data_IF_359183359952
#
_entry.id   IF_359183359952
#
_cell.length_a   1.000
_cell.length_b   1.000
_cell.length_c   1.000
_cell.angle_alpha   90.00
_cell.angle_beta   90.00
_cell.angle_gamma   90.00
#
_symmetry.space_group_name_H-M   'P 1'
#
loop_
_entity.id
_entity.type
_entity.pdbx_description
1 polymer ?
#
# COMPACT_ATOMS: atom_id res chain seq x y z
N UNK A 1 -10.84 12.60 -0.53
CA UNK A 1 -12.54 12.78 -1.70
C UNK A 1 -11.68 11.89 -2.76
N UNK A 2 -12.52 10.96 -3.57
CA UNK A 2 -12.22 10.50 -4.48
C UNK A 2 -11.78 11.26 -5.76
N UNK A 3 -10.69 11.47 -6.57
CA UNK A 3 -10.55 11.97 -7.77
C UNK A 3 -12.00 12.59 -8.58
N UNK A 4 -12.29 13.69 -9.39
CA UNK A 4 -13.55 13.76 -10.15
C UNK A 4 -13.23 12.58 -11.66
N UNK A 5 -14.53 12.61 -11.96
CA UNK A 5 -14.64 11.76 -12.97
C UNK A 5 -14.75 12.56 -13.88
N UNK A 6 -13.77 12.52 -15.18
CA UNK A 6 -13.55 12.69 -16.44
C UNK A 6 -14.57 12.89 -17.55
N UNK A 7 -15.23 14.46 -18.27
CA UNK A 7 -16.13 14.40 -18.56
C UNK A 7 -16.54 13.08 -19.94
N UNK A 8 -15.79 12.54 -20.38
CA UNK A 8 -15.56 11.49 -21.48
C UNK A 8 -16.32 10.22 -20.36
N UNK A 9 -15.69 9.48 -19.13
CA UNK A 9 -16.15 8.64 -18.28
C UNK A 9 -17.57 9.07 -17.63
N UNK A 10 -17.93 9.91 -17.69
CA UNK A 10 -19.69 10.15 -17.53
C UNK A 10 -20.46 9.35 -17.83
N UNK A 11 -20.71 9.13 -19.46
CA UNK A 11 -21.55 8.21 -19.87
C UNK A 11 -21.63 6.90 -19.60
N UNK A 12 -19.82 6.10 -19.43
CA UNK A 12 -19.79 5.55 -19.07
C UNK A 12 -20.25 4.69 -17.33
N UNK A 13 -19.46 5.88 -16.36
CA UNK A 13 -20.28 5.60 -15.40
C UNK A 13 -21.81 5.14 -14.96
N UNK A 14 -22.49 6.44 -15.76
CA UNK A 14 -24.10 6.27 -15.62
C UNK A 14 -24.39 4.93 -15.94
N UNK A 15 -23.92 4.31 -17.04
CA UNK A 15 -24.13 3.21 -18.19
C UNK A 15 -23.75 1.93 -16.78
N UNK A 16 -22.74 2.10 -16.06
CA UNK A 16 -22.27 1.19 -15.29
C UNK A 16 -22.97 1.01 -13.67
N UNK A 17 -23.60 2.13 -12.96
CA UNK A 17 -24.53 2.63 -12.31
C UNK A 17 -25.75 2.13 -12.11
N UNK A 18 -26.15 2.00 -13.86
CA UNK A 18 -27.53 1.06 -13.74
C UNK A 18 -27.10 -0.45 -14.17
N UNK A 19 -26.32 -0.67 -14.75
CA UNK A 19 -25.89 -2.24 -14.55
C UNK A 19 -25.64 -2.80 -12.76
N UNK A 20 -24.92 -2.05 -12.09
CA UNK A 20 -25.09 -1.78 -10.55
C UNK A 20 -26.10 -2.16 -10.29
N UNK A 21 -26.88 -1.31 -10.40
CA UNK A 21 -28.66 -1.03 -9.43
C UNK A 21 -29.44 -2.82 -10.55
N UNK A 22 -29.11 -2.95 -11.59
CA UNK A 22 -30.00 -4.03 -12.36
C UNK A 22 -29.39 -5.40 -11.46
N UNK A 23 -27.90 -5.55 -11.45
CA UNK A 23 -27.48 -6.45 -10.10
C UNK A 23 -28.03 -6.78 -9.04
N UNK A 24 -28.00 -5.73 -8.26
CA UNK A 24 -29.05 -5.77 -7.01
C UNK A 24 -30.31 -5.54 -7.02
N UNK A 25 -31.18 -5.33 -8.03
CA UNK A 25 -32.11 -5.99 -7.73
C UNK A 25 -32.77 -7.94 -8.15
N UNK A 26 -31.90 -8.18 -8.81
CA UNK A 26 -31.20 -9.12 -9.15
C UNK A 26 -31.19 -10.23 -8.01
N UNK A 27 -30.07 -9.67 -7.31
CA UNK A 27 -30.00 -9.88 -6.13
C UNK A 27 -31.00 -10.10 -4.55
N UNK A 28 -31.30 -9.02 -5.04
CA UNK A 28 -32.74 -9.14 -3.77
C UNK A 28 -33.76 -10.47 -4.51
N UNK A 29 -34.23 -10.58 -5.65
CA UNK A 29 -35.43 -11.45 -6.01
C UNK A 29 -35.00 -13.04 -5.43
N UNK A 30 -35.56 -13.05 -4.36
CA UNK A 30 -35.12 -14.69 -3.40
C UNK A 30 -36.52 -15.92 -3.98
N UNK A 31 -37.46 -15.33 -4.92
CA UNK A 31 -38.73 -15.54 -5.51
C UNK A 31 -38.27 -16.58 -6.06
N UNK A 32 -37.53 -16.94 -7.12
CA UNK A 32 -37.45 -17.44 -8.12
C UNK A 32 -35.88 -18.02 -8.46
N UNK A 33 -35.55 -18.75 -9.07
CA UNK A 33 -33.91 -19.18 -9.17
C UNK A 33 -33.51 -17.83 -10.43
N UNK A 34 -31.96 -18.04 -10.16
CA UNK A 34 -31.42 -16.88 -10.93
C UNK A 34 -31.12 -17.47 -12.37
N UNK A 35 -31.50 -16.82 -13.08
CA UNK A 35 -31.30 -17.83 -14.71
C UNK A 35 -29.64 -17.12 -15.33
N UNK A 36 -29.42 -17.80 -16.01
CA UNK A 36 -28.05 -17.49 -16.49
C UNK A 36 -28.08 -17.02 -17.89
N UNK A 37 -29.55 -16.96 -18.47
CA UNK A 37 -29.73 -15.77 -19.43
C UNK A 37 -29.40 -14.42 -18.78
N UNK A 38 -29.81 -13.77 -17.60
CA UNK A 38 -30.14 -12.59 -17.32
C UNK A 38 -29.05 -12.36 -16.69
N UNK A 39 -28.05 -13.57 -15.83
CA UNK A 39 -26.36 -12.97 -15.79
C UNK A 39 -25.41 -12.60 -16.87
N UNK A 40 -25.33 -13.74 -17.67
CA UNK A 40 -24.79 -13.46 -19.23
C UNK A 40 -25.57 -11.93 -20.23
N UNK A 41 -26.57 -11.42 -19.95
CA UNK A 41 -26.82 -10.09 -20.21
C UNK A 41 -26.41 -9.03 -19.96
N UNK A 42 -26.35 -9.45 -18.73
CA UNK A 42 -25.76 -8.37 -18.17
C UNK A 42 -24.18 -7.90 -18.03
N UNK A 43 -23.43 -9.18 -18.00
CA UNK A 43 -21.99 -9.29 -18.42
C UNK A 43 -21.91 -9.02 -19.48
N UNK A 44 -22.62 -9.50 -20.51
CA UNK A 44 -22.87 -8.81 -22.50
C UNK A 44 -22.22 -6.92 -21.71
N UNK A 45 -23.19 -6.30 -21.36
CA UNK A 45 -23.70 -4.67 -21.13
C UNK A 45 -22.13 -4.47 -20.34
N UNK A 46 -21.57 -4.93 -19.47
CA UNK A 46 -20.76 -4.44 -18.92
C UNK A 46 -19.18 -4.91 -19.71
N UNK A 47 -19.08 -5.75 -20.40
CA UNK A 47 -17.94 -6.01 -21.52
C UNK A 47 -18.33 -4.72 -22.60
N UNK A 48 -19.20 -3.94 -22.94
CA UNK A 48 -19.67 -2.92 -23.79
C UNK A 48 -19.02 -2.01 -23.26
N UNK A 49 -19.09 -1.99 -21.85
CA UNK A 49 -19.01 -0.12 -20.76
C UNK A 49 -17.28 -0.72 -20.69
N UNK A 50 -16.82 -1.88 -20.54
CA UNK A 50 -14.83 -1.71 -20.57
C UNK A 50 -14.45 -1.76 -21.47
N UNK A 51 -15.05 -2.03 -22.90
CA UNK A 51 -14.37 -1.83 -24.02
C UNK A 51 -14.36 -0.27 -24.01
N UNK A 52 -15.71 -0.16 -24.08
CA UNK A 52 -15.22 1.69 -24.51
C UNK A 52 -14.65 2.73 -23.25
N UNK A 53 -13.93 1.68 -22.32
CA UNK A 53 -13.43 2.83 -21.07
C UNK A 53 -12.17 2.23 -21.24
N UNK A 54 -11.52 1.06 -22.60
CA UNK A 54 -10.50 0.86 -22.71
C UNK A 54 -9.97 2.08 -23.90
N UNK A 55 -11.19 1.71 -24.39
CA UNK A 55 -10.79 2.98 -25.84
C UNK A 55 -10.51 4.26 -25.49
N UNK A 56 -10.88 4.82 -24.35
CA UNK A 56 -10.79 6.19 -23.51
C UNK A 56 -9.85 6.62 -22.31
N UNK A 57 -9.26 5.21 -21.98
CA UNK A 57 -8.11 5.17 -20.99
C UNK A 57 -6.91 5.20 -21.54
N UNK A 58 -6.24 5.61 -21.07
CA UNK A 58 -4.88 5.23 -21.53
C UNK A 58 -4.64 4.01 -20.61
N UNK A 59 -3.82 3.10 -21.54
CA UNK A 59 -3.74 2.17 -20.41
C UNK A 59 -2.74 2.25 -19.36
N UNK A 60 -1.82 3.04 -19.45
CA UNK A 60 -0.51 3.64 -18.83
C UNK A 60 -1.00 4.59 -17.53
N UNK A 61 -2.64 5.22 -17.62
CA UNK A 61 -2.58 6.31 -16.42
C UNK A 61 -3.38 5.49 -15.47
N UNK A 62 -3.09 5.43 -14.41
CA UNK A 62 -3.60 5.31 -12.77
C UNK A 62 -4.74 5.81 -12.16
N UNK A 63 -6.15 5.44 -12.87
CA UNK A 63 -7.13 6.04 -12.41
C UNK A 63 -7.87 4.87 -11.24
N UNK A 64 -8.09 5.82 -10.48
CA UNK A 64 -8.90 5.47 -9.02
C UNK A 64 -9.69 6.27 -8.57
N UNK A 65 -10.99 6.62 -9.43
CA UNK A 65 -11.78 7.53 -9.67
C UNK A 65 -13.54 6.47 -8.87
N UNK A 66 -14.41 7.58 -9.18
CA UNK A 66 -15.60 6.72 -8.59
C UNK A 66 -16.03 5.99 -10.07
N UNK A 67 -15.87 5.76 -11.03
CA UNK A 67 -16.14 4.98 -12.00
C UNK A 67 -15.63 3.65 -11.78
N UNK A 68 -13.84 3.28 -11.53
CA UNK A 68 -13.00 2.71 -10.80
C UNK A 68 -13.83 1.94 -9.59
N UNK A 69 -14.18 2.72 -8.35
CA UNK A 69 -14.75 2.05 -7.87
C UNK A 69 -16.49 1.13 -7.96
N UNK A 70 -17.19 1.87 -8.91
CA UNK A 70 -18.55 1.32 -9.12
C UNK A 70 -18.11 -0.15 -9.95
N UNK A 71 -17.27 0.00 -11.03
CA UNK A 71 -16.77 -1.17 -11.68
C UNK A 71 -16.63 -2.05 -10.67
N UNK A 72 -15.64 -2.11 -9.90
CA UNK A 72 -15.22 -3.56 -8.64
C UNK A 72 -16.08 -3.41 -8.15
N UNK A 73 -17.32 -2.70 -7.91
CA UNK A 73 -18.89 -3.22 -7.02
C UNK A 73 -19.07 -4.40 -8.60
N UNK A 74 -19.52 -3.79 -9.00
CA UNK A 74 -20.52 -4.53 -10.51
C UNK A 74 -19.29 -5.91 -10.84
N UNK A 75 -18.13 -5.76 -10.85
CA UNK A 75 -17.83 -6.66 -11.31
C UNK A 75 -17.65 -8.25 -9.93
N UNK A 76 -18.00 -7.94 -9.08
CA UNK A 76 -17.95 -8.79 -7.69
C UNK A 76 -19.28 -9.13 -7.89
N UNK A 77 -20.07 -8.40 -8.15
CA UNK A 77 -21.73 -8.64 -7.66
C UNK A 77 -22.08 -9.97 -8.86
N UNK A 78 -21.25 -9.60 -10.17
CA UNK A 78 -21.49 -10.54 -11.41
C UNK A 78 -20.53 -11.66 -11.15
N UNK A 79 -19.45 -11.67 -10.56
CA UNK A 79 -18.67 -12.78 -10.25
C UNK A 79 -19.12 -13.62 -9.36
N UNK A 80 -20.15 -13.55 -8.14
CA UNK A 80 -20.93 -13.83 -7.40
C UNK A 80 -21.66 -14.83 -7.62
N UNK A 81 -22.72 -13.84 -8.81
CA UNK A 81 -23.40 -14.68 -9.39
C UNK A 81 -22.86 -15.73 -10.49
N UNK A 82 -22.00 -15.48 -11.10
CA UNK A 82 -21.40 -16.86 -12.19
C UNK A 82 -21.11 -17.76 -10.76
N UNK A 83 -20.68 -17.05 -9.74
CA UNK A 83 -20.16 -18.93 -8.81
C UNK A 83 -21.83 -19.14 -8.52
N UNK A 84 -23.02 -18.42 -8.80
CA UNK A 84 -24.09 -18.94 -7.87
C UNK A 84 -24.96 -19.59 -9.37
N UNK A 85 -25.00 -19.44 -10.52
CA UNK A 85 -25.37 -20.10 -11.62
C UNK A 85 -24.28 -21.34 -11.96
N UNK A 86 -23.58 -21.86 -11.06
CA UNK A 86 -22.57 -22.80 -11.30
C UNK A 86 -21.59 -22.41 -12.01
N UNK A 87 -21.22 -21.83 -12.81
CA UNK A 87 -20.42 -21.33 -13.96
C UNK A 87 -19.15 -20.72 -13.11
N UNK A 88 -18.63 -21.60 -12.15
CA UNK A 88 -17.20 -21.53 -11.21
C UNK A 88 -15.89 -21.03 -12.52
N UNK A 89 -15.51 -21.51 -13.27
CA UNK A 89 -14.85 -21.96 -14.59
C UNK A 89 -14.63 -20.82 -15.42
N UNK A 90 -15.50 -19.95 -15.83
CA UNK A 90 -15.53 -18.72 -16.17
C UNK A 90 -15.08 -17.64 -15.81
N UNK A 91 -14.54 -16.94 -16.59
CA UNK A 91 -13.57 -15.67 -16.50
C UNK A 91 -13.82 -14.70 -15.17
N UNK A 92 -15.32 -14.42 -15.72
CA UNK A 92 -15.94 -13.75 -14.24
C UNK A 92 -16.09 -14.28 -12.70
N UNK A 93 -16.39 -15.03 -12.69
CA UNK A 93 -15.78 -16.09 -11.78
C UNK A 93 -15.20 -16.24 -10.86
N UNK A 94 -13.87 -15.28 -11.26
CA UNK A 94 -12.61 -15.47 -10.67
C UNK A 94 -12.40 -14.10 -10.11
N UNK A 95 -12.87 -12.73 -10.83
CA UNK A 95 -12.95 -11.57 -10.02
C UNK A 95 -12.85 -11.22 -8.39
N UNK A 96 -14.15 -11.74 -7.99
CA UNK A 96 -14.16 -12.06 -6.09
C UNK A 96 -13.52 -12.58 -5.56
N UNK A 97 -12.17 -13.65 -5.87
CA UNK A 97 -11.67 -14.07 -5.55
C UNK A 97 -10.04 -13.52 -5.69
N UNK A 98 -9.81 -12.93 -6.90
CA UNK A 98 -8.64 -12.15 -7.20
C UNK A 98 -8.47 -10.89 -6.18
N UNK A 99 -9.90 -10.36 -5.92
CA UNK A 99 -9.85 -9.23 -5.50
C UNK A 99 -9.84 -9.58 -3.73
N UNK A 100 -10.64 -10.32 -2.67
CA UNK A 100 -9.75 -10.92 -2.11
C UNK A 100 -8.94 -11.46 -1.59
N UNK A 101 -7.97 -12.24 -2.43
CA UNK A 101 -6.98 -12.60 -2.42
C UNK A 101 -5.56 -11.60 -2.39
N UNK A 102 -5.86 -10.18 -2.89
CA UNK A 102 -5.30 -9.23 -3.13
C UNK A 102 -5.02 -8.57 -1.40
N UNK A 103 -6.40 -7.77 -0.88
CA UNK A 103 -6.37 -7.75 0.37
C UNK A 103 -6.60 -8.51 1.55
N UNK A 104 -6.49 -9.86 1.55
CA UNK A 104 -5.55 -10.51 2.45
C UNK A 104 -3.81 -10.18 2.08
N UNK A 105 -3.18 -10.46 1.26
CA UNK A 105 -2.41 -10.25 0.97
C UNK A 105 -1.63 -8.94 1.66
N UNK A 106 -2.67 -7.96 1.00
CA UNK A 106 -1.70 -6.61 1.92
C UNK A 106 -2.20 -6.53 3.06
N UNK A 107 -3.06 -7.25 3.90
CA UNK A 107 -2.83 -7.33 4.87
C UNK A 107 -1.84 -8.13 5.90
N UNK A 108 -1.39 -9.16 5.33
CA UNK A 108 -0.07 -9.81 5.43
C UNK A 108 1.04 -8.53 5.60
N UNK A 109 1.11 -8.19 4.47
CA UNK A 109 2.51 -7.36 4.56
C UNK A 109 2.08 -6.41 5.40
N UNK A 110 1.16 -5.95 5.82
CA UNK A 110 1.00 -4.81 6.31
C UNK A 110 1.14 -5.20 8.22
N UNK A 111 0.53 -6.23 8.52
CA UNK A 111 0.61 -7.05 9.72
C UNK A 111 2.42 -7.75 9.91
N UNK A 112 2.65 -8.31 9.10
CA UNK A 112 4.08 -8.93 8.64
C UNK A 112 3.82 -10.32 9.71
N UNK A 113 2.83 -10.65 9.55
CA UNK A 113 2.53 -11.92 10.48
C UNK A 113 1.96 -12.85 8.91
N UNK A 114 3.56 -13.66 8.45
CA UNK A 114 2.75 -14.67 7.72
C UNK A 114 4.26 -15.47 7.63
N UNK A 115 4.28 -16.74 7.08
CA UNK A 115 5.10 -17.68 7.02
C UNK A 115 5.30 -18.35 5.30
N UNK A 116 6.26 -19.30 5.13
CA UNK A 116 5.98 -19.26 3.61
C UNK A 116 5.00 -20.09 3.11
N UNK A 117 4.69 -21.29 4.39
CA UNK A 117 3.21 -22.44 4.45
C UNK A 117 2.10 -21.37 4.14
N UNK A 118 1.91 -20.23 4.89
CA UNK A 118 0.78 -19.05 4.59
C UNK A 118 0.52 -18.61 2.72
N UNK A 119 2.16 -18.49 2.47
CA UNK A 119 1.85 -17.88 1.00
C UNK A 119 1.99 -19.00 -0.06
N UNK A 120 1.92 -19.82 0.07
CA UNK A 120 1.93 -21.02 -1.23
C UNK A 120 0.68 -21.47 -1.33
N UNK A 121 -0.26 -21.25 -0.62
CA UNK A 121 -1.93 -21.84 -1.12
C UNK A 121 -2.40 -20.40 -2.33
N UNK A 122 -1.85 -18.99 -1.81
CA UNK A 122 -1.94 -18.03 -2.52
C UNK A 122 -1.28 -18.19 -4.19
N UNK A 123 -0.27 -18.66 -4.53
CA UNK A 123 0.51 -18.62 -5.20
C UNK A 123 0.15 -19.96 -6.11
N UNK A 124 -0.24 -20.83 -5.48
CA UNK A 124 -1.25 -22.32 -6.00
C UNK A 124 -2.51 -21.42 -6.56
N UNK A 125 -3.14 -20.96 -6.02
CA UNK A 125 -4.42 -20.33 -6.84
C UNK A 125 -4.32 -19.07 -7.30
N UNK A 126 -3.43 -18.34 -7.73
CA UNK A 126 -3.27 -17.67 -8.85
C UNK A 126 -2.90 -17.80 -9.64
N UNK A 127 -1.92 -19.21 -9.98
CA UNK A 127 -1.57 -20.36 -10.80
C UNK A 127 -3.13 -20.39 -11.52
N UNK A 128 -4.00 -20.97 -10.97
CA UNK A 128 -5.12 -21.71 -11.41
C UNK A 128 -6.37 -20.56 -11.99
N UNK A 129 -6.29 -19.39 -11.19
CA UNK A 129 -7.31 -18.18 -12.00
C UNK A 129 -6.49 -17.81 -12.91
N UNK A 130 -4.96 -17.49 -13.37
CA UNK A 130 -4.51 -17.39 -13.92
C UNK A 130 -4.85 -18.56 -15.49
N UNK A 131 -4.67 -19.58 -15.57
CA UNK A 131 -5.30 -20.98 -16.43
C UNK A 131 -6.64 -20.50 -16.83
N UNK A 132 -7.36 -20.33 -15.74
CA UNK A 132 -8.87 -19.94 -16.29
C UNK A 132 -8.79 -18.58 -17.06
N UNK A 133 -8.15 -17.75 -16.19
CA UNK A 133 -8.72 -16.36 -17.34
C UNK A 133 -7.78 -16.79 -18.78
N UNK A 134 -7.02 -17.31 -18.98
CA UNK A 134 -6.64 -17.59 -20.49
C UNK A 134 -7.11 -18.85 -20.96
N UNK A 135 -7.99 -19.19 -20.72
CA UNK A 135 -8.23 -20.49 -21.19
C UNK A 135 -9.28 -19.86 -21.99
N UNK A 136 -9.95 -18.91 -21.54
CA UNK A 136 -11.54 -18.36 -22.34
C UNK A 136 -11.09 -17.03 -23.17
N UNK A 137 -9.56 -17.28 -24.10
CA UNK A 137 -9.00 -16.12 -24.40
C UNK A 137 -9.36 -15.37 -25.83
N UNK A 138 -10.46 -15.82 -26.12
CA UNK A 138 -10.52 -15.35 -27.28
C UNK A 138 -11.91 -14.65 -27.49
N UNK A 139 -13.36 -14.99 -26.41
CA UNK A 139 -14.31 -13.75 -26.62
C UNK A 139 -14.66 -12.42 -26.11
N UNK A 140 -13.40 -11.94 -25.10
CA UNK A 140 -13.37 -10.60 -24.35
C UNK A 140 -11.81 -10.43 -23.78
N UNK A 141 -11.55 -9.80 -24.63
CA UNK A 141 -10.01 -9.47 -24.99
C UNK A 141 -9.96 -8.54 -23.97
N UNK A 142 -10.41 -7.70 -23.29
CA UNK A 142 -11.01 -6.21 -22.53
C UNK A 142 -11.14 -6.90 -21.17
N UNK A 143 -11.79 -7.71 -20.93
CA UNK A 143 -11.75 -8.28 -19.18
C UNK A 143 -10.66 -9.15 -19.28
N UNK A 144 -9.79 -10.25 -19.85
CA UNK A 144 -8.79 -11.01 -20.02
C UNK A 144 -7.79 -9.87 -19.44
N UNK A 145 -7.67 -8.72 -20.11
CA UNK A 145 -6.62 -7.58 -19.64
C UNK A 145 -6.56 -6.78 -18.45
N UNK A 146 -8.21 -6.43 -18.21
CA UNK A 146 -8.14 -6.41 -16.95
C UNK A 146 -7.96 -7.22 -15.47
N UNK A 147 -8.18 -8.45 -16.01
CA UNK A 147 -8.33 -9.29 -14.86
C UNK A 147 -6.53 -9.80 -14.68
N UNK A 148 -5.80 -9.92 -15.71
CA UNK A 148 -4.24 -9.77 -16.20
C UNK A 148 -3.55 -9.27 -14.88
N UNK A 149 -3.88 -7.51 -15.74
CA UNK A 149 -3.53 -6.97 -14.77
C UNK A 149 -3.74 -6.72 -13.06
N UNK A 150 -4.70 -7.53 -12.33
CA UNK A 150 -5.01 -7.60 -11.35
C UNK A 150 -4.60 -8.61 -10.25
N UNK A 151 -4.31 -10.15 -11.80
CA UNK A 151 -3.33 -10.96 -11.19
C UNK A 151 -2.13 -10.92 -11.12
N UNK A 152 -1.51 -9.81 -11.81
CA UNK A 152 0.01 -9.14 -12.37
C UNK A 152 0.56 -8.66 -10.56
N UNK A 153 -0.73 -7.49 -10.28
CA UNK A 153 -0.55 -6.90 -9.00
C UNK A 153 -0.49 -7.60 -7.74
N UNK A 154 -1.37 -8.56 -7.70
CA UNK A 154 -1.21 -10.00 -6.78
C UNK A 154 -0.13 -10.40 -6.58
N UNK A 155 0.99 -11.39 -7.72
CA UNK A 155 1.57 -12.35 -7.67
C UNK A 155 3.08 -10.73 -7.58
N UNK A 156 2.83 -9.54 -7.95
CA UNK A 156 3.70 -8.38 -7.50
C UNK A 156 3.86 -8.57 -6.00
N UNK A 157 2.78 -8.53 -5.02
CA UNK A 157 2.34 -8.51 -3.67
C UNK A 157 3.11 -10.01 -3.06
N UNK A 158 2.73 -11.01 -3.89
CA UNK A 158 3.12 -12.48 -3.22
C UNK A 158 4.73 -12.47 -3.60
N UNK A 159 5.57 -11.49 -4.18
CA UNK A 159 6.84 -12.08 -4.90
C UNK A 159 7.64 -11.18 -3.72
N UNK A 160 7.02 -9.95 -3.37
CA UNK A 160 7.36 -8.83 -1.82
C UNK A 160 7.69 -9.67 -0.96
N UNK A 161 6.37 -10.60 -0.43
CA UNK A 161 6.56 -11.09 1.09
C UNK A 161 7.26 -12.07 0.70
N UNK A 162 7.44 -12.57 -0.11
CA UNK A 162 8.71 -14.12 -0.51
C UNK A 162 9.71 -13.49 -0.12
N UNK A 163 10.42 -12.58 -0.75
CA UNK A 163 11.53 -11.49 -0.78
C UNK A 163 11.57 -11.28 0.63
N UNK A 164 10.78 -10.60 1.70
CA UNK A 164 11.18 -10.82 2.87
C UNK A 164 11.43 -11.35 4.19
N UNK A 165 10.97 -12.66 3.47
CA UNK A 165 10.83 -13.81 4.22
C UNK A 165 12.47 -14.72 3.93
N UNK A 166 13.05 -14.47 2.77
CA UNK A 166 14.12 -14.61 2.31
C UNK A 166 14.96 -14.07 2.56
N UNK A 167 15.18 -13.14 3.27
CA UNK A 167 16.14 -12.07 3.67
C UNK A 167 16.69 -13.09 5.62
N UNK A 168 15.27 -13.84 5.82
CA UNK A 168 15.67 -14.63 7.24
C UNK A 168 16.63 -15.87 7.20
N UNK A 169 17.30 -15.32 7.83
CA UNK A 169 18.98 -16.64 8.13
C UNK A 169 18.44 -17.64 8.30
N UNK A 170 18.74 -18.89 8.14
CA UNK A 170 18.30 -20.24 8.33
C UNK A 170 17.82 -20.58 10.08
N UNK A 171 18.58 -20.23 10.37
CA UNK A 171 18.62 -20.24 11.79
C UNK A 171 17.22 -19.63 12.81
N UNK A 172 17.16 -18.32 12.22
CA UNK A 172 15.52 -17.67 12.60
C UNK A 172 14.69 -18.34 11.63
N UNK A 173 14.36 -18.99 10.79
CA UNK A 173 12.82 -19.16 10.50
C UNK A 173 12.34 -20.06 11.37
N UNK A 174 13.02 -21.12 11.82
CA UNK A 174 11.46 -21.90 13.08
C UNK A 174 11.13 -20.57 14.58
N UNK A 175 12.64 -19.91 14.79
CA UNK A 175 12.07 -19.00 15.49
C UNK A 175 10.84 -18.27 14.88
N UNK A 176 11.07 -17.43 13.96
CA UNK A 176 9.49 -16.84 12.81
C UNK A 176 8.18 -17.40 13.15
N UNK A 177 8.47 -18.87 12.57
CA UNK A 177 7.32 -19.22 12.63
C UNK A 177 6.58 -19.95 13.80
N UNK A 178 7.22 -20.04 15.01
CA UNK A 178 6.49 -20.26 16.13
C UNK A 178 6.08 -18.58 16.63
N UNK A 179 7.01 -17.85 16.52
CA UNK A 179 5.96 -16.25 16.85
C UNK A 179 4.86 -16.00 16.37
N UNK A 180 4.90 -16.52 14.66
CA UNK A 180 3.61 -16.07 14.06
C UNK A 180 2.61 -16.77 14.74
N UNK A 181 2.46 -17.85 14.81
CA UNK A 181 2.02 -18.65 15.40
C UNK A 181 1.00 -18.36 16.93
N UNK A 182 1.97 -18.00 17.71
CA UNK A 182 1.98 -17.36 19.01
C UNK A 182 1.18 -16.21 18.91
N UNK A 183 1.41 -15.39 18.04
CA UNK A 183 0.68 -13.62 17.99
C UNK A 183 -0.38 -14.79 17.13
N UNK A 184 -0.87 -15.11 16.59
CA UNK A 184 -2.38 -15.41 15.93
C UNK A 184 -2.76 -15.90 17.35
N UNK A 185 -2.60 -17.11 18.08
CA UNK A 185 -2.74 -17.39 19.20
C UNK A 185 -3.49 -16.57 20.18
N UNK A 186 -2.44 -15.79 20.68
CA UNK A 186 -3.11 -14.44 21.18
C UNK A 186 -3.51 -13.40 20.61
N UNK A 187 -4.13 -12.69 19.79
CA UNK A 187 -4.62 -12.38 19.14
C UNK A 187 -5.94 -12.93 18.96
N UNK A 188 -6.26 -14.25 18.43
CA UNK A 188 -7.41 -14.91 18.69
C UNK A 188 -7.80 -15.13 20.03
N UNK A 189 -7.10 -15.01 21.21
CA UNK A 189 -7.16 -14.73 22.53
C UNK A 189 -7.82 -13.36 23.32
N UNK A 190 -7.66 -12.35 22.56
CA UNK A 190 -7.81 -11.24 22.94
C UNK A 190 -8.68 -11.18 22.66
N UNK A 191 -9.77 -11.18 21.45
CA UNK A 191 -10.54 -11.26 20.73
C UNK A 191 -11.64 -11.99 21.22
N UNK A 192 -11.46 -12.72 22.33
CA UNK A 192 -12.51 -14.01 22.75
C UNK A 192 -12.73 -13.15 24.16
N UNK A 193 -14.48 -13.09 24.58
CA UNK A 193 -14.50 -12.63 26.12
C UNK A 193 -14.26 -13.54 26.90
N UNK A 194 -14.02 -13.63 28.10
CA UNK A 194 -13.46 -14.59 28.97
C UNK A 194 -12.58 -14.81 29.92
N UNK A 195 -12.40 -15.56 31.13
CA UNK A 195 -10.85 -15.63 31.46
C UNK A 195 -10.18 -16.07 30.81
N UNK A 196 -8.66 -15.60 30.42
CA UNK A 196 -7.73 -16.22 29.79
C UNK A 196 -6.31 -16.66 30.17
N UNK A 197 -6.66 -16.84 31.23
CA UNK A 197 -5.38 -17.01 32.15
C UNK A 197 -4.97 -18.92 31.54
N UNK A 198 -5.63 -19.45 31.67
CA UNK A 198 -5.62 -21.23 31.37
C UNK A 198 -4.92 -21.41 30.19
N UNK A 199 -5.50 -20.28 29.57
CA UNK A 199 -4.77 -20.22 27.63
C UNK A 199 -3.62 -19.82 27.76
N UNK A 200 -3.52 -18.39 28.20
CA UNK A 200 -2.84 -17.33 27.88
C UNK A 200 -0.93 -17.73 28.45
N UNK A 201 -1.10 -18.96 29.60
CA UNK A 201 0.01 -19.37 30.65
C UNK A 201 0.87 -19.84 29.51
N UNK A 202 0.33 -21.24 28.78
CA UNK A 202 1.07 -21.51 27.93
C UNK A 202 1.81 -20.41 27.11
N UNK A 203 1.11 -20.14 26.37
CA UNK A 203 1.69 -19.08 25.64
C UNK A 203 2.98 -18.30 26.11
N UNK A 204 2.72 -17.72 27.14
CA UNK A 204 3.71 -16.88 27.63
C UNK A 204 4.80 -17.62 28.36
N UNK A 205 4.99 -19.06 28.74
CA UNK A 205 6.34 -19.63 28.45
C UNK A 205 6.59 -20.55 27.70
N UNK A 206 6.40 -20.33 26.57
CA UNK A 206 6.94 -20.47 24.84
C UNK A 206 7.71 -18.78 24.89
N UNK A 207 6.97 -17.87 25.33
CA UNK A 207 7.83 -17.04 24.67
C UNK A 207 8.79 -16.55 25.44
N UNK A 208 9.11 -17.02 26.59
CA UNK A 208 9.97 -17.05 27.68
C UNK A 208 10.96 -17.73 27.50
N UNK A 209 10.70 -19.24 26.81
CA UNK A 209 11.58 -20.08 25.79
C UNK A 209 12.38 -19.89 25.11
N UNK A 210 11.54 -19.05 24.30
CA UNK A 210 12.08 -18.64 22.89
C UNK A 210 13.19 -17.12 23.38
N UNK A 211 13.01 -16.42 23.73
CA UNK A 211 13.57 -15.24 24.50
C UNK A 211 15.04 -15.72 25.36
N UNK A 212 14.72 -17.04 26.15
CA UNK A 212 16.24 -17.42 26.67
C UNK A 212 17.33 -18.08 25.49
N UNK A 213 16.89 -18.10 24.82
CA UNK A 213 17.69 -18.52 23.15
C UNK A 213 18.79 -16.98 22.49
N UNK A 214 18.33 -15.89 23.37
CA UNK A 214 18.97 -14.38 23.55
C UNK A 214 20.12 -14.71 23.85
N UNK A 215 21.43 -13.76 23.75
CA UNK A 215 22.63 -13.43 24.58
C UNK A 215 22.30 -11.78 24.30
N UNK A 216 22.50 -11.76 25.72
CA UNK A 216 22.85 -9.87 25.41
C UNK A 216 21.37 -9.31 24.38
N UNK A 217 20.23 -9.98 24.66
CA UNK A 217 18.80 -9.65 23.85
C UNK A 217 19.22 -9.74 22.07
N UNK A 218 20.32 -10.38 21.71
CA UNK A 218 20.33 -10.79 20.65
C UNK A 218 20.06 -12.50 20.38
N UNK A 219 19.66 -12.63 18.95
CA UNK A 219 19.64 -14.20 18.88
C UNK A 219 21.14 -14.60 17.88
N UNK A 220 21.75 -15.51 18.33
CA UNK A 220 23.02 -15.91 17.86
C UNK A 220 23.27 -17.12 17.35
N UNK A 221 23.85 -17.31 16.15
CA UNK A 221 24.22 -18.10 15.53
C UNK A 221 25.39 -19.05 15.81
N UNK A 222 25.48 -20.18 15.13
CA UNK A 222 26.79 -20.74 14.81
C UNK A 222 28.02 -19.82 14.61
N UNK A 223 28.84 -20.04 15.91
CA UNK A 223 30.18 -19.18 15.94
C UNK A 223 29.76 -18.32 16.89
N UNK A 224 28.91 -17.80 17.55
CA UNK A 224 27.76 -16.27 17.97
C UNK A 224 27.75 -15.28 17.36
N UNK A 225 27.52 -15.44 15.97
CA UNK A 225 27.32 -14.38 15.11
C UNK A 225 26.12 -13.90 15.19
N UNK A 226 25.91 -12.91 15.19
CA UNK A 226 24.42 -12.17 15.12
C UNK A 226 23.77 -12.70 13.67
N UNK A 227 22.61 -12.92 13.38
CA UNK A 227 22.13 -13.33 11.98
C UNK A 227 21.65 -12.14 11.03
N UNK A 228 21.81 -11.93 9.79
CA UNK A 228 21.14 -11.12 9.60
C UNK A 228 19.46 -11.18 9.21
N UNK A 229 18.68 -9.98 9.39
CA UNK A 229 17.25 -9.70 9.54
C UNK A 229 16.93 -10.16 10.79
N UNK A 230 17.62 -10.45 11.89
CA UNK A 230 16.99 -10.57 13.79
C UNK A 230 16.31 -9.50 14.08
N UNK A 231 16.41 -8.46 13.39
CA UNK A 231 15.30 -7.86 13.90
C UNK A 231 13.74 -7.77 13.82
N UNK A 232 13.65 -8.74 12.71
CA UNK A 232 12.35 -9.07 12.55
C UNK A 232 11.86 -9.84 13.83
N UNK A 233 12.76 -11.04 13.93
CA UNK A 233 12.45 -11.95 15.35
C UNK A 233 11.84 -11.04 16.91
N UNK A 234 13.00 -9.92 16.69
CA UNK A 234 13.24 -9.57 17.53
C UNK A 234 11.62 -8.31 18.08
N UNK A 235 11.15 -7.79 16.92
CA UNK A 235 10.17 -6.53 17.02
C UNK A 235 9.30 -7.45 17.47
N UNK A 236 9.05 -8.70 16.53
CA UNK A 236 7.81 -10.11 16.70
C UNK A 236 7.95 -10.48 18.10
N UNK A 237 8.88 -11.31 18.57
CA UNK A 237 8.59 -11.53 20.08
C UNK A 237 8.54 -10.06 21.26
N UNK A 238 9.05 -8.88 20.98
CA UNK A 238 8.07 -7.91 21.43
C UNK A 238 6.99 -7.45 21.49
N UNK A 239 6.40 -7.46 20.31
CA UNK A 239 4.80 -7.10 19.62
C UNK A 239 4.01 -8.32 20.60
N UNK A 240 4.55 -9.82 20.43
CA UNK A 240 3.87 -10.55 21.09
C UNK A 240 3.94 -10.51 22.43
N UNK A 241 4.84 -10.65 23.55
CA UNK A 241 4.93 -9.94 24.93
C UNK A 241 3.90 -8.85 25.47
N UNK A 242 3.83 -7.54 24.31
CA UNK A 242 2.85 -6.75 23.99
C UNK A 242 1.28 -7.56 24.56
N UNK A 243 1.33 -8.15 23.44
CA UNK A 243 -0.54 -8.38 22.97
C UNK A 243 -0.02 -9.47 24.26
N UNK A 244 0.26 -10.35 25.00
CA UNK A 244 0.66 -11.51 26.12
C UNK A 244 0.06 -10.59 27.37
N UNK A 245 1.15 -9.47 27.30
CA UNK A 245 0.73 -8.48 28.85
C UNK A 245 -0.49 -7.35 28.77
N UNK A 246 -1.13 -6.84 27.49
CA UNK A 246 -2.52 -6.60 27.53
C UNK A 246 -3.89 -7.07 27.71
N UNK A 247 -3.26 -8.76 27.33
CA UNK A 247 -4.63 -10.06 27.53
C UNK A 247 -4.44 -9.91 29.66
N UNK A 248 -3.38 -9.69 29.92
CA UNK A 248 -3.26 -9.89 31.49
C UNK A 248 -3.99 -8.99 32.58
N UNK A 249 -3.46 -7.91 31.47
CA UNK A 249 -3.59 -6.15 32.10
C UNK A 249 -5.63 -6.42 31.67
N UNK A 250 -6.43 -6.60 31.23
CA UNK A 250 -7.52 -6.63 30.75
C UNK A 250 -8.39 -7.87 31.68
N UNK A 251 -7.95 -8.36 32.02
CA UNK A 251 -8.12 -9.64 32.93
C UNK A 251 -7.84 -9.22 34.49
N UNK A 252 -6.85 -8.29 35.18
CA UNK A 252 -6.67 -8.15 36.09
C UNK A 252 -7.15 -6.73 36.53
N UNK A 253 -7.60 -6.53 35.68
CA UNK A 253 -8.10 -4.57 35.59
C UNK A 253 -9.76 -5.25 36.88
N UNK A 254 -10.37 -6.51 36.18
CA UNK A 254 -11.79 -6.57 37.12
C UNK A 254 -11.57 -7.30 38.53
N UNK A 255 -10.22 -6.80 38.57
CA UNK A 255 -9.56 -7.83 40.18
C UNK A 255 -8.70 -6.35 40.92
N UNK A 256 -9.07 -5.43 40.28
CA UNK A 256 -8.64 -4.01 41.24
C UNK A 256 -9.55 -3.70 42.26
N UNK A 257 -8.89 -3.43 43.47
CA UNK A 257 -9.64 -2.55 44.90
C UNK A 257 -10.10 -1.87 44.41
N UNK A 258 -11.17 -1.53 45.21
CA UNK A 258 -11.99 -0.09 45.35
C UNK A 258 -11.16 0.91 45.48
N UNK A 259 -10.18 1.04 46.70
CA UNK A 259 -8.98 1.77 46.52
C UNK A 259 -8.24 2.72 45.90
N UNK A 260 -8.17 1.57 44.79
CA UNK A 260 -7.23 1.54 43.78
C UNK A 260 -7.77 2.02 42.24
N UNK A 261 -9.25 1.55 42.13
CA UNK A 261 -9.75 2.31 41.42
C UNK A 261 -9.90 3.86 40.33
N UNK A 262 -9.57 4.67 41.12
CA UNK A 262 -9.71 6.29 40.68
C UNK A 262 -8.03 6.05 39.79
N UNK A 263 -7.39 5.57 40.85
CA UNK A 263 -5.84 5.44 39.86
C UNK A 263 -5.87 5.20 38.38
N UNK A 264 -6.60 3.45 38.43
CA UNK A 264 -6.95 2.62 37.39
C UNK A 264 -7.38 3.91 36.47
N UNK A 265 -8.96 4.19 36.89
CA UNK A 265 -9.19 4.64 35.96
C UNK A 265 -8.92 5.79 35.09
N UNK A 266 -8.46 6.48 35.66
CA UNK A 266 -7.06 7.71 35.27
C UNK A 266 -6.08 7.28 34.45
N UNK A 267 -5.55 6.67 35.22
CA UNK A 267 -4.72 6.01 33.77
C UNK A 267 -4.53 5.39 32.64
N UNK A 268 -6.11 4.52 32.73
CA UNK A 268 -6.82 4.19 31.49
C UNK A 268 -7.76 5.30 30.63
N UNK A 269 -7.73 6.32 31.48
CA UNK A 269 -8.17 7.34 30.66
C UNK A 269 -7.24 8.07 29.84
N UNK A 270 -5.83 8.10 30.73
CA UNK A 270 -4.46 8.86 29.67
C UNK A 270 -3.97 8.00 28.93
N UNK A 271 -4.14 6.98 29.12
CA UNK A 271 -3.70 5.56 27.75
C UNK A 271 -4.49 6.01 26.74
N UNK A 272 -5.96 5.82 26.54
CA UNK A 272 -6.59 5.99 25.81
C UNK A 272 -6.61 7.42 24.83
N UNK A 273 -6.25 8.25 25.19
CA UNK A 273 -6.08 9.70 24.56
C UNK A 273 -4.15 9.51 24.30
N UNK A 274 -3.08 8.93 24.93
CA UNK A 274 -2.16 8.86 24.32
C UNK A 274 -2.27 8.23 22.82
N UNK A 275 -2.86 6.66 22.77
CA UNK A 275 -3.14 5.91 21.83
C UNK A 275 -4.00 6.68 20.78
N UNK A 276 -5.02 6.88 20.81
CA UNK A 276 -6.17 7.90 19.83
C UNK A 276 -4.68 9.12 19.67
N UNK A 277 -3.78 9.85 19.94
CA UNK A 277 -3.17 10.33 19.59
C UNK A 277 -1.78 9.67 18.40
N UNK A 278 -1.21 8.73 18.91
CA UNK A 278 -0.74 7.93 18.26
C UNK A 278 -1.11 7.57 16.84
N UNK A 279 -2.00 6.83 16.83
CA UNK A 279 -2.91 6.71 15.99
C UNK A 279 -3.66 7.54 14.55
N UNK A 280 -3.33 9.00 15.46
CA UNK A 280 -3.93 9.97 14.54
C UNK A 280 -3.08 11.54 14.41
N UNK A 281 -1.84 11.19 14.77
CA UNK A 281 -0.69 12.41 15.06
C UNK A 281 0.12 12.34 13.40
N UNK A 282 -0.15 13.69 13.08
CA UNK A 282 0.61 14.44 11.90
C UNK A 282 0.55 15.96 12.13
N UNK A 283 -0.31 16.22 12.56
CA UNK A 283 -0.84 17.50 12.25
C UNK A 283 -1.54 18.60 13.25
N UNK A 284 -1.98 18.90 14.46
CA UNK A 284 -1.89 19.13 15.22
C UNK A 284 -1.76 19.54 16.87
N UNK A 285 -0.48 18.57 17.52
CA UNK A 285 -0.07 18.27 18.69
C UNK A 285 1.13 18.70 18.65
N UNK A 286 1.53 19.75 19.42
CA UNK A 286 2.69 20.31 19.91
C UNK A 286 3.78 19.43 20.83
N UNK A 287 4.60 19.26 20.94
CA UNK A 287 5.68 18.17 21.94
C UNK A 287 5.39 19.09 22.87
N UNK A 288 5.23 20.26 23.37
CA UNK A 288 5.00 20.97 25.17
C UNK A 288 3.43 20.20 25.46
N UNK A 289 2.18 20.30 24.70
CA UNK A 289 1.01 19.44 25.00
C UNK A 289 1.02 18.09 25.50
N UNK A 290 2.09 16.95 25.56
CA UNK A 290 2.68 16.03 26.01
C UNK A 290 3.18 16.27 27.65
N UNK A 291 3.37 17.32 27.97
CA UNK A 291 3.94 17.76 29.54
C UNK A 291 2.95 17.41 29.96
N UNK A 292 1.63 18.12 29.88
CA UNK A 292 0.51 17.91 30.81
C UNK A 292 0.34 16.42 31.06
N UNK A 293 0.60 15.07 29.93
CA UNK A 293 0.39 13.58 30.20
C UNK A 293 1.87 13.15 31.25
N UNK A 294 2.45 14.14 30.93
CA UNK A 294 4.25 13.92 31.63
C UNK A 294 3.86 13.90 33.53
N UNK A 295 2.84 14.89 33.53
CA UNK A 295 3.15 15.58 34.96
C UNK A 295 2.14 14.88 35.29
N UNK A 296 1.23 14.60 35.14
CA UNK A 296 0.03 13.45 35.26
C UNK A 296 0.36 12.29 35.89
N UNK A 297 1.19 11.97 35.37
CA UNK A 297 1.68 10.55 35.21
C UNK A 297 3.04 10.35 36.17
N UNK A 298 3.53 11.51 36.23
CA UNK A 298 4.33 11.96 37.43
C UNK A 298 3.74 11.97 38.98
N UNK A 299 2.60 12.71 39.01
CA UNK A 299 1.84 12.72 40.12
C UNK A 299 1.60 11.40 40.86
N UNK A 300 0.96 10.55 39.84
CA UNK A 300 0.81 9.17 39.84
C UNK A 300 1.66 8.60 40.35
N UNK A 301 2.60 8.58 39.60
CA UNK A 301 3.99 7.44 40.47
C UNK A 301 4.24 8.44 41.84
N UNK A 302 4.38 9.47 42.15
CA UNK A 302 4.39 10.28 43.28
C UNK A 302 3.87 9.24 44.61
N UNK A 303 2.58 9.06 44.27
CA UNK A 303 1.76 8.21 45.13
C UNK A 303 2.19 7.26 45.88
N UNK A 304 3.27 6.20 44.93
CA UNK A 304 3.59 5.12 45.36
C UNK A 304 4.94 5.40 46.55
N UNK A 305 4.54 4.12 47.74
CA UNK A 305 5.63 4.44 48.67
C UNK A 305 6.47 2.76 48.57
N UNK A 306 7.64 3.00 48.45
CA UNK A 306 8.36 1.44 47.81
C UNK A 306 7.63 1.10 46.97
N UNK A 307 7.80 1.93 45.94
CA UNK A 307 7.20 1.39 44.38
C UNK A 307 5.44 0.45 44.58
N UNK A 308 5.15 0.91 45.60
CA UNK A 308 3.53 0.13 45.68
C UNK A 308 2.63 1.33 46.12
N UNK A 309 1.23 1.44 45.57
CA UNK A 309 0.16 2.25 46.01
C UNK A 309 -0.42 1.67 47.47
N UNK A 310 -0.52 2.69 48.17
CA UNK A 310 -1.55 1.82 49.53
C UNK A 310 -2.54 2.05 49.78
N UNK A 311 -3.53 1.65 50.52
CA UNK A 311 -4.53 2.33 50.40
C UNK A 311 -4.63 2.77 51.80
N UNK A 312 -5.96 3.29 52.45
CA UNK A 312 -6.42 4.33 53.55
C UNK A 312 -5.28 3.77 54.80
N UNK A 313 -4.99 2.83 55.36
CA UNK A 313 -4.84 1.64 56.49
C UNK A 313 -3.65 1.48 55.96
N UNK A 314 -2.57 2.00 54.88
CA UNK A 314 -1.20 1.47 54.90
C UNK A 314 -1.04 0.41 54.26
N UNK A 315 -2.20 -0.50 54.27
CA UNK A 315 -2.11 -1.50 53.13
C UNK A 315 -1.76 -1.42 51.70
N UNK A 316 -1.34 -2.80 51.26
CA UNK A 316 -0.99 -3.13 49.65
C UNK A 316 -1.84 -3.69 48.83
N UNK A 317 -3.03 -2.79 48.51
CA UNK A 317 -4.16 -3.57 48.12
C UNK A 317 -3.93 -4.39 47.12
N UNK A 318 -4.75 -5.48 46.31
CA UNK A 318 -4.54 -5.73 44.89
C UNK A 318 -4.87 -5.40 43.44
N UNK A 319 -4.33 -5.46 42.44
CA UNK A 319 -4.29 -4.86 41.37
C UNK A 319 -3.27 -3.67 41.09
N UNK A 320 -2.27 -4.04 41.88
CA UNK A 320 -0.54 -3.04 41.84
C UNK A 320 -0.46 -3.70 40.55
N UNK A 321 -0.31 -5.04 39.79
CA UNK A 321 0.27 -5.15 39.28
C UNK A 321 -0.41 -4.14 37.64
N UNK A 322 -1.44 -4.00 37.35
CA UNK A 322 -2.26 -3.57 36.29
C UNK A 322 -1.99 -1.87 36.39
N UNK A 323 -1.68 -1.32 37.51
CA UNK A 323 -1.58 0.34 37.55
C UNK A 323 0.15 0.39 37.29
N UNK A 324 0.58 -0.18 37.42
CA UNK A 324 2.49 -0.71 37.19
C UNK A 324 1.94 -0.42 35.78
N UNK A 325 1.58 -1.72 35.18
CA UNK A 325 1.74 -2.06 33.98
C UNK A 325 1.01 -0.81 32.62
N UNK A 326 0.03 0.07 33.43
CA UNK A 326 -0.69 1.29 32.63
C UNK A 326 0.12 2.17 32.74
N UNK A 327 0.95 2.30 33.84
CA UNK A 327 1.90 3.58 34.12
C UNK A 327 3.07 3.57 33.24
N UNK A 328 3.41 2.08 33.07
CA UNK A 328 4.65 2.58 32.03
C UNK A 328 4.52 2.04 30.39
N UNK A 329 2.76 2.09 30.37
CA UNK A 329 2.27 1.99 28.75
C UNK A 329 2.63 3.57 28.57
N UNK A 330 1.93 4.23 29.77
CA UNK A 330 1.46 5.45 29.09
C UNK A 330 2.96 6.52 28.94
N UNK A 331 3.89 6.51 29.83
CA UNK A 331 5.49 6.58 29.56
C UNK A 331 6.17 5.78 27.82
N UNK A 332 5.56 5.00 27.80
CA UNK A 332 5.61 4.34 26.89
C UNK A 332 5.35 4.87 25.14
N UNK A 333 4.48 5.18 25.25
CA UNK A 333 3.21 5.98 24.12
C UNK A 333 3.86 7.12 23.93
N UNK A 334 4.40 8.31 25.31
CA UNK A 334 5.01 9.76 25.38
C UNK A 334 6.48 9.43 24.71
N UNK A 335 7.27 8.38 24.89
CA UNK A 335 8.35 8.01 24.41
C UNK A 335 8.12 8.10 22.78
N UNK A 336 7.44 7.05 22.58
CA UNK A 336 6.79 6.87 21.16
C UNK A 336 6.63 8.14 20.33
N UNK A 337 5.79 8.59 21.03
CA UNK A 337 5.34 9.87 20.41
C UNK A 337 6.63 11.25 20.19
N UNK A 338 7.69 11.29 21.09
CA UNK A 338 8.55 12.10 21.41
C UNK A 338 9.93 11.18 20.27
N UNK A 339 9.93 10.25 20.23
CA UNK A 339 10.91 9.63 19.14
C UNK A 339 10.12 9.87 17.66
N UNK A 340 8.85 10.05 17.70
CA UNK A 340 8.49 10.63 15.82
C UNK A 340 8.52 12.00 16.12
N UNK A 341 9.07 12.85 16.52
CA UNK A 341 8.90 14.19 16.67
C UNK A 341 9.94 14.47 15.21
N UNK A 342 9.43 15.72 14.28
CA UNK A 342 10.85 15.91 13.49
C UNK A 342 11.09 16.72 14.15
N UNK A 343 12.52 17.10 13.83
CA UNK A 343 12.98 18.56 14.84
C UNK A 343 13.33 19.44 13.93
N UNK A 344 11.58 20.28 13.47
CA UNK A 344 11.39 21.32 12.93
C UNK A 344 10.42 22.37 13.22
N UNK A 345 10.76 23.58 13.32
CA UNK A 345 9.36 24.60 14.17
C UNK A 345 8.57 24.62 13.39
N UNK A 346 7.47 25.41 14.31
CA UNK A 346 5.85 25.02 14.03
C UNK A 346 5.98 25.90 13.22
N UNK A 347 6.83 27.07 12.89
CA UNK A 347 6.40 27.67 11.66
C UNK A 347 7.18 27.09 10.09
N UNK A 348 7.87 26.17 9.91
CA UNK A 348 7.97 25.26 8.94
C UNK A 348 6.63 24.04 8.96
N UNK A 349 6.34 23.59 9.69
CA UNK A 349 5.28 22.36 9.49
C UNK A 349 4.10 22.73 8.64
N UNK A 350 3.81 23.50 7.95
CA UNK A 350 3.11 24.33 6.96
C UNK A 350 3.82 23.22 5.53
N UNK A 351 4.80 24.02 5.36
CA UNK A 351 5.71 23.58 4.52
C UNK A 351 6.14 21.75 4.05
N UNK A 352 6.39 21.42 5.82
CA UNK A 352 7.21 20.43 5.75
C UNK A 352 5.52 19.06 5.20
N UNK A 353 4.97 19.47 6.07
CA UNK A 353 3.42 18.52 5.82
C UNK A 353 3.04 18.17 4.12
N UNK A 354 3.24 19.60 3.24
CA UNK A 354 3.03 19.58 2.22
C UNK A 354 3.94 18.63 1.04
N UNK A 355 5.33 18.81 1.64
CA UNK A 355 6.27 17.95 1.19
C UNK A 355 6.24 16.55 2.12
N UNK A 356 5.82 16.11 2.73
CA UNK A 356 5.49 15.17 3.22
C UNK A 356 4.32 14.10 2.55
N UNK A 357 3.52 14.85 1.98
CA UNK A 357 2.33 14.66 1.08
C UNK A 357 2.48 14.37 -0.07
N UNK A 358 3.31 15.29 -0.78
CA UNK A 358 3.47 15.21 -2.10
C UNK A 358 4.66 14.39 -2.32
N UNK A 359 5.29 14.15 -1.23
CA UNK A 359 7.03 12.81 -1.41
C UNK A 359 6.09 11.59 -1.46
N UNK A 360 4.88 11.72 -0.66
CA UNK A 360 4.18 10.02 -0.08
C UNK A 360 3.94 9.94 -1.70
N UNK A 361 2.64 10.93 -2.54
CA UNK A 361 2.02 11.24 -3.70
C UNK A 361 3.22 10.61 -4.65
N UNK A 362 4.29 11.05 -4.69
CA UNK A 362 5.26 10.39 -5.60
C UNK A 362 5.42 9.57 -5.54
N UNK A 363 6.00 8.83 -4.84
CA UNK A 363 6.39 7.50 -3.98
C UNK A 363 5.42 6.25 -4.35
N UNK A 364 3.97 6.85 -4.66
CA UNK A 364 3.12 5.75 -4.93
C UNK A 364 2.53 6.06 -6.53
N UNK A 365 3.16 7.35 -6.98
CA UNK A 365 3.12 6.97 -8.49
C UNK A 365 4.35 6.01 -9.27
N UNK A 366 5.59 6.11 -8.36
CA UNK A 366 6.82 5.32 -8.51
C UNK A 366 6.67 3.95 -8.59
N UNK A 367 5.91 3.42 -7.34
CA UNK A 367 5.77 2.23 -6.71
C UNK A 367 4.35 1.77 -7.73
N UNK A 368 3.34 2.00 -8.43
CA UNK A 368 2.38 1.62 -8.89
C UNK A 368 3.07 1.62 -10.75
N UNK A 369 3.98 2.35 -11.40
CA UNK A 369 4.44 2.33 -12.64
C UNK A 369 2.99 2.67 -13.33
N UNK A 370 4.12 2.93 -14.86
CA UNK A 370 3.21 3.38 -15.94
C UNK A 370 3.59 4.33 -16.41
N UNK A 371 3.21 4.25 -17.85
CA UNK A 371 3.56 6.25 -18.72
C UNK A 371 2.71 7.00 -18.75
N UNK A 372 3.52 7.37 -17.46
CA UNK A 372 2.98 9.11 -16.95
C UNK A 372 3.02 10.12 -17.93
N UNK A 373 1.81 11.07 -17.96
CA UNK A 373 1.91 11.80 -19.55
C UNK A 373 3.18 13.18 -18.03
N UNK A 374 3.72 14.09 -18.76
CA UNK A 374 4.42 15.41 -18.41
C UNK A 374 2.88 16.38 -17.82
N UNK A 375 1.78 16.16 -18.22
CA UNK A 375 0.74 16.66 -17.15
C UNK A 375 0.50 15.94 -16.23
N UNK A 376 0.74 14.98 -15.92
CA UNK A 376 0.18 14.40 -14.63
C UNK A 376 1.31 14.70 -13.75
N UNK A 377 2.22 14.77 -13.72
CA UNK A 377 3.29 15.43 -12.75
C UNK A 377 3.08 16.91 -12.61
N UNK A 378 2.36 17.56 -13.00
CA UNK A 378 2.07 18.82 -13.43
C UNK A 378 1.44 19.71 -11.57
N UNK A 379 0.75 18.79 -11.11
CA UNK A 379 0.19 19.04 -9.71
C UNK A 379 1.22 18.97 -8.88
N UNK A 380 2.48 18.13 -9.29
CA UNK A 380 3.62 17.93 -7.72
C UNK A 380 4.76 19.02 -8.33
N UNK A 381 4.67 19.44 -9.83
CA UNK A 381 5.77 20.61 -10.11
C UNK A 381 5.45 21.67 -9.23
N UNK A 382 4.12 21.99 -9.94
CA UNK A 382 3.64 23.32 -9.16
C UNK A 382 3.40 23.33 -7.55
N UNK A 383 3.27 22.41 -7.17
CA UNK A 383 2.98 22.29 -5.76
C UNK A 383 4.41 22.50 -4.99
N UNK A 384 5.63 22.24 -5.68
CA UNK A 384 6.81 22.24 -4.91
C UNK A 384 7.83 23.34 -5.78
N UNK A 385 7.18 24.29 -7.03
CA UNK A 385 7.25 25.27 -7.40
C UNK A 385 7.11 26.62 -6.01
N UNK A 386 5.58 26.18 -5.42
CA UNK A 386 4.64 27.29 -5.01
C UNK A 386 5.79 27.25 -3.56
N UNK A 387 6.09 25.76 -2.87
CA UNK A 387 7.05 25.91 -1.80
C UNK A 387 8.42 26.69 -2.31
N UNK A 388 8.85 26.32 -2.93
CA UNK A 388 10.42 27.01 -3.16
C UNK A 388 9.64 28.33 -3.32
N UNK A 389 9.22 29.51 -4.02
CA UNK A 389 8.83 30.34 -3.85
C UNK A 389 8.68 31.56 -2.81
N UNK A 390 8.38 30.34 -1.53
CA UNK A 390 8.43 30.99 -0.10
C UNK A 390 9.85 31.07 0.23
N UNK A 391 10.86 30.72 -0.65
CA UNK A 391 12.02 31.12 0.09
C UNK A 391 12.82 32.61 -0.67
N UNK A 392 13.56 32.93 0.27
CA UNK A 392 14.12 34.17 -0.02
C UNK A 392 15.59 34.15 0.72
N UNK A 393 16.40 34.37 -0.42
CA UNK A 393 17.88 34.20 -0.79
C UNK A 393 18.30 32.75 -0.29
N UNK A 394 17.28 31.53 -0.83
CA UNK A 394 17.69 30.06 -1.00
C UNK A 394 17.31 29.77 1.09
N UNK A 395 16.38 30.34 1.54
CA UNK A 395 16.42 29.93 3.16
C UNK A 395 14.38 30.16 3.17
N UNK A 396 13.82 29.34 4.41
CA UNK A 396 12.33 29.45 4.47
C UNK A 396 12.68 31.18 5.74
N UNK A 397 12.05 31.95 5.94
CA UNK A 397 12.05 32.98 6.33
C UNK A 397 10.92 33.57 7.37
N UNK A 398 10.99 32.94 8.03
CA UNK A 398 9.84 33.51 9.26
C UNK A 398 8.99 34.67 9.61
N UNK A 399 7.99 34.75 10.32
CA UNK A 399 6.79 36.21 10.14
C UNK A 399 7.93 37.55 10.61
N UNK A 400 9.34 37.32 11.37
CA UNK A 400 9.46 38.28 12.03
C UNK A 400 11.14 38.86 11.09
N UNK A 401 11.18 38.09 9.80
CA UNK A 401 12.53 37.92 9.10
C UNK A 401 13.81 36.91 9.81
N UNK A 402 13.37 36.49 10.90
CA UNK A 402 14.55 35.32 11.50
C UNK A 402 14.73 33.89 10.59
N UNK A 403 15.55 33.20 10.70
CA UNK A 403 15.76 31.40 9.79
C UNK A 403 15.38 30.83 10.88
N UNK A 404 14.17 29.95 10.85
CA UNK A 404 13.50 29.26 11.60
C UNK A 404 14.29 28.20 11.50
N UNK A 405 14.29 26.72 12.75
CA UNK A 405 15.17 26.08 13.18
C UNK A 405 14.48 24.90 12.13
N UNK A 406 15.29 23.37 11.52
CA UNK A 406 14.75 22.73 10.71
C UNK A 406 14.54 22.69 9.01
N UNK A 407 15.50 23.89 8.80
CA UNK A 407 15.73 24.25 7.56
C UNK A 407 16.41 23.15 6.63
N UNK A 408 17.41 22.62 7.37
CA UNK A 408 17.91 21.57 6.50
C UNK A 408 17.36 20.09 6.21
N UNK A 409 16.20 19.90 6.84
CA UNK A 409 15.79 18.58 6.62
C UNK A 409 14.44 19.21 5.91
N UNK A 410 13.70 20.36 5.87
CA UNK A 410 13.10 20.57 4.91
C UNK A 410 13.42 20.98 3.18
N UNK A 411 14.24 20.96 3.48
CA UNK A 411 15.21 21.41 2.05
C UNK A 411 15.96 19.74 1.73
N UNK A 412 16.24 19.05 2.37
CA UNK A 412 16.57 17.67 2.20
C UNK A 412 14.95 17.24 1.78
N UNK A 413 13.57 17.04 2.07
CA UNK A 413 12.57 16.87 1.85
C UNK A 413 12.18 17.16 -0.09
N UNK A 414 12.44 18.93 0.08
CA UNK A 414 12.50 19.54 -1.04
C UNK A 414 13.16 18.91 -2.15
N UNK A 415 14.54 18.83 -1.42
CA UNK A 415 15.55 18.18 -3.03
C UNK A 415 15.22 16.80 -3.39
N UNK A 416 14.88 15.66 -1.88
CA UNK A 416 14.06 14.53 -2.44
C UNK A 416 13.03 14.47 -3.37
N UNK A 417 12.16 15.44 -3.16
CA UNK A 417 10.49 15.47 -3.94
C UNK A 417 10.98 15.98 -5.48
N UNK A 418 11.93 16.56 -5.33
CA UNK A 418 12.27 17.23 -7.04
C UNK A 418 13.35 16.12 -7.29
N UNK A 419 14.48 15.55 -6.74
CA UNK A 419 15.05 14.31 -7.50
C UNK A 419 14.14 13.14 -7.46
N UNK A 420 12.71 12.94 -6.87
CA UNK A 420 11.70 11.94 -6.86
C UNK A 420 10.78 12.01 -8.56
N UNK A 421 11.09 13.65 -8.77
CA UNK A 421 9.97 13.69 -9.60
C UNK A 421 10.79 14.21 -11.08
N UNK A 422 12.25 14.46 -10.94
CA UNK A 422 13.14 13.99 -12.15
C UNK A 422 13.61 12.42 -12.28
N UNK A 423 13.37 11.48 -11.53
CA UNK A 423 13.44 10.42 -11.72
C UNK A 423 12.35 9.37 -12.30
N UNK A 424 11.18 10.54 -11.96
CA UNK A 424 10.19 9.77 -12.67
C UNK A 424 9.68 10.43 -14.43
N UNK A 425 10.93 11.70 -14.46
CA UNK A 425 10.49 11.98 -15.75
C UNK A 425 11.56 11.19 -16.88
N UNK A 426 12.78 10.80 -15.82
CA UNK A 426 13.71 10.61 -16.59
C UNK A 426 13.40 9.06 -17.40
N UNK A 427 12.89 8.15 -15.89
CA UNK A 427 11.89 7.14 -16.67
C UNK A 427 11.02 6.98 -17.66
N UNK A 428 10.50 8.62 -17.74
CA UNK A 428 9.11 8.46 -18.72
C UNK A 428 10.04 9.07 -20.27
N UNK A 429 11.02 9.59 -20.07
CA UNK A 429 12.09 10.09 -21.03
C UNK A 429 12.49 8.99 -21.82
N UNK A 430 12.98 7.53 -21.00
CA UNK A 430 14.22 6.33 -21.41
C UNK A 430 13.14 5.88 -22.15
N UNK A 431 11.39 5.88 -21.90
CA UNK A 431 10.50 5.30 -22.41
C UNK A 431 10.14 5.55 -23.87
N UNK A 432 10.43 6.77 -24.61
CA UNK A 432 10.31 7.22 -25.84
C UNK A 432 11.45 6.99 -26.97
N UNK A 433 12.90 6.62 -26.15
CA UNK A 433 13.87 6.23 -27.10
C UNK A 433 14.16 4.78 -27.79
N UNK A 434 13.42 4.23 -27.80
CA UNK A 434 13.04 2.57 -28.33
C UNK A 434 12.40 2.63 -29.01
N UNK A 435 11.33 3.55 -29.91
CA UNK A 435 10.68 3.08 -30.44
C UNK A 435 10.84 3.65 -31.86
N UNK A 436 11.93 4.19 -32.26
CA UNK A 436 12.24 4.63 -33.77
C UNK A 436 13.55 4.27 -34.21
N UNK A 437 13.58 2.98 -33.74
CA UNK A 437 14.83 2.15 -34.83
C UNK A 437 14.44 0.95 -35.05
N UNK A 438 13.06 0.82 -36.61
CA UNK A 438 13.04 0.07 -37.44
C UNK A 438 12.12 0.34 -38.62
N UNK A 439 12.21 0.81 -38.75
CA UNK A 439 11.05 1.21 -40.33
C UNK A 439 12.05 1.70 -41.52
N UNK A 440 13.25 1.03 -42.15
CA UNK A 440 13.35 1.78 -43.86
C UNK A 440 13.69 0.59 -44.43
N UNK A 441 13.21 -0.09 -45.27
CA UNK A 441 13.33 -0.77 -46.50
C UNK A 441 13.14 -2.05 -46.63
N UNK A 442 11.91 -2.47 -47.05
CA UNK A 442 11.81 -3.50 -47.98
C UNK A 442 10.74 -3.03 -49.20
N UNK A 443 11.02 -2.25 -50.41
CA UNK A 443 10.01 -1.74 -51.38
C UNK A 443 10.13 -3.07 -52.50
N UNK A 444 9.30 -3.83 -52.64
CA UNK A 444 9.30 -4.72 -53.71
C UNK A 444 9.62 -4.86 -55.39
N UNK A 445 9.58 -5.86 -55.70
CA UNK A 445 10.12 -6.35 -57.05
C UNK A 445 8.65 -6.42 -57.59
N UNK A 446 8.32 -5.39 -58.85
CA UNK A 446 7.43 -5.81 -59.64
C UNK A 446 7.62 -5.64 -61.49
N UNK A 447 8.32 -6.77 -62.22
CA UNK A 447 8.51 -6.38 -63.22
C UNK A 447 7.41 -6.99 -64.05
N UNK A 448 7.05 -6.52 -65.19
CA UNK A 448 6.16 -6.99 -66.37
C UNK A 448 5.32 -5.92 -67.52
N UNK A 449 6.40 -5.40 -68.27
CA UNK A 449 5.89 -5.15 -69.32
C UNK A 449 6.12 -4.28 -70.24
N UNK A 450 7.03 -4.24 -71.23
CA UNK A 450 7.71 -3.50 -72.41
C UNK A 450 6.68 -2.98 -73.18
N UNK A 451 6.46 -2.48 -74.13
CA UNK A 451 5.87 -1.84 -75.23
C UNK A 451 6.60 -0.88 -75.79
N UNK A 452 7.13 -0.69 -76.45
CA UNK A 452 7.97 -0.15 -77.81
C UNK A 452 7.47 1.31 -78.21
N UNK A 453 8.85 2.67 -77.77
CA UNK A 453 9.37 3.44 -78.75
C UNK A 453 8.67 3.77 -80.08
N UNK A 454 8.44 5.29 -80.99
CA UNK A 454 10.05 5.99 -80.54
C UNK A 454 9.45 7.76 -80.14
N UNK A 455 11.33 8.02 -79.33
CA UNK A 455 11.43 9.17 -79.46
C UNK A 455 11.83 9.93 -80.59
N UNK A 456 11.91 10.77 -81.44
CA UNK A 456 12.83 11.79 -82.16
C UNK A 456 14.02 12.62 -81.46
N UNK A 457 15.25 12.10 -82.16
CA UNK A 457 16.01 13.47 -82.02
C UNK A 457 16.16 14.27 -82.79
N UNK A 458 15.80 15.63 -82.93
CA UNK A 458 16.83 16.74 -83.58
C UNK A 458 17.72 18.00 -82.24
N UNK A 459 18.36 18.24 -82.72
CA UNK A 459 19.30 19.18 -82.19
C UNK A 459 19.81 19.51 -82.95
N UNK A 460 20.71 20.65 -83.68
CA UNK A 460 21.03 21.31 -85.00
C UNK A 460 22.35 21.16 -84.03
N UNK A 461 23.32 21.68 -85.30
CA UNK A 461 24.77 22.50 -85.46
C UNK A 461 26.18 22.30 -85.23
N UNK A 462 26.50 21.59 -86.14
CA UNK A 462 27.71 23.08 -86.47
C UNK A 462 28.26 22.29 -88.20
N UNK A 463 28.38 23.03 -89.31
CA UNK A 463 28.78 23.27 -90.19
C UNK A 463 30.22 23.70 -90.22
N UNK A 464 31.10 22.97 -90.26
CA UNK A 464 32.60 22.67 -90.65
C UNK A 464 32.48 23.45 -92.05
N UNK A 465 33.02 24.53 -92.69
CA UNK A 465 33.25 24.70 -93.95
C UNK A 465 34.77 24.05 -94.61
N UNK A 466 35.06 23.45 -95.38
CA UNK A 466 36.15 23.95 -96.42
C UNK A 466 36.63 22.69 -96.52
N UNK A 467 36.90 22.23 -98.12
CA UNK A 467 37.65 21.79 -98.90
C UNK A 467 37.63 20.26 -99.07
N UNK A 468 37.55 19.43 -100.05
CA UNK A 468 37.61 19.73 -101.26
C UNK A 468 38.92 19.03 -102.23
N UNK A 469 38.66 17.76 -102.82
CA UNK A 469 38.94 17.48 -104.20
C UNK A 469 38.50 16.23 -104.43
N UNK A 470 38.17 16.02 -105.80
CA UNK A 470 37.77 14.97 -106.82
C UNK A 470 38.99 14.35 -107.04
N UNK A 471 38.68 12.98 -108.16
CA UNK A 471 37.88 12.72 -108.65
C UNK A 471 36.72 11.00 -108.82
#
# INVERSE_FOLDING_TARGET
MSPPVPQEELPILEAVINIRNRLTVLKRDRGEYIKASDVNSLYQAVVKQVTKLNDVRDDNATYNNRLDTTLADVFSLLSLFYLTIGKTRDTPATYSQIASMRQILRHMDESAVYNESDLAPFRRRLSELRQIVQHEGKQANALTKLLERQLNECDAIVRSLEESLSVLSVELIPIHERLVTIRRQLVALAAKEGPHKADLKPLQEELRKIDSKRVDGKFLGPGGVVPASQAICSSLLEECFEIAQEIKANEDSKNVAGDLKPIHERLSGIRAELESLVLTHRWSLRETDLWNYSSALQEIDKMRVDGKFLDAEGGRPPGQYILLYLLRRCYGLIYRLLSSSEPVSEELMPIANKLSTVKKCLNEVLKYGGTFSARDLYPYQLALFQIDSLRKDGKFVGAEGSVPEGQGIVMAHLNECHELLEMLKESMDEGDEDEDEDDEEEEGEYDGSGSSVPESEEDEAEEGDGEGAAP
#
